data_IF_006929833470
#
_entry.id   IF_006929833470
#
_cell.length_a   1.000
_cell.length_b   1.000
_cell.length_c   1.000
_cell.angle_alpha   90.00
_cell.angle_beta   90.00
_cell.angle_gamma   90.00
#
_symmetry.space_group_name_H-M   'P 1'
#
loop_
_entity.id
_entity.type
_entity.pdbx_description
1 polymer ?
#
# COMPACT_ATOMS: atom_id res chain seq x y z
N UNK A 1 -11.16 12.36 15.04
CA UNK A 1 -11.48 11.97 14.06
C UNK A 1 -11.22 10.71 13.67
N UNK A 2 -11.74 9.59 13.93
CA UNK A 2 -11.11 7.90 13.80
C UNK A 2 -10.85 7.25 12.91
N UNK A 3 -9.99 7.37 12.19
CA UNK A 3 -9.32 6.86 11.25
C UNK A 3 -9.47 5.60 10.97
N UNK A 4 -10.54 4.99 11.30
CA UNK A 4 -10.40 3.44 10.55
C UNK A 4 -10.47 3.38 9.25
N UNK A 5 -9.28 2.35 9.07
CA UNK A 5 -8.49 2.17 7.94
C UNK A 5 -9.37 0.90 7.06
N UNK A 6 -10.16 0.79 5.69
CA UNK A 6 -11.00 -0.15 5.20
C UNK A 6 -10.05 -1.50 5.45
N UNK A 7 -10.14 -2.39 5.13
CA UNK A 7 -9.86 -3.71 5.21
C UNK A 7 -8.76 -3.69 3.71
N UNK A 8 -8.93 -2.92 3.08
CA UNK A 8 -8.48 -3.33 1.68
C UNK A 8 -7.11 -2.11 2.32
N UNK A 9 -7.22 -1.60 2.59
CA UNK A 9 -6.50 -0.61 2.43
C UNK A 9 -4.77 -1.31 4.02
N UNK A 10 -5.40 -1.85 4.96
CA UNK A 10 -4.94 -2.55 6.11
C UNK A 10 -4.23 -3.74 4.89
N UNK A 11 -5.21 -4.30 4.21
CA UNK A 11 -4.22 -5.34 3.12
C UNK A 11 -2.96 -4.66 2.48
N UNK A 12 -3.38 -3.71 2.20
CA UNK A 12 -2.41 -2.72 1.31
C UNK A 12 -1.29 -2.34 1.97
N UNK A 13 -1.64 -2.04 2.76
CA UNK A 13 -0.03 -2.08 4.18
C UNK A 13 0.78 -3.14 4.18
N UNK A 14 0.05 -4.19 4.56
CA UNK A 14 0.47 -5.28 4.92
C UNK A 14 1.51 -6.20 3.77
N UNK A 15 0.76 -5.78 2.50
CA UNK A 15 1.32 -6.39 1.63
C UNK A 15 2.56 -5.73 1.13
N UNK A 16 2.42 -4.31 0.83
CA UNK A 16 3.86 -3.30 0.51
C UNK A 16 4.28 -3.61 1.87
N UNK A 17 4.62 -3.21 2.59
CA UNK A 17 5.75 -3.71 3.77
C UNK A 17 6.26 -5.30 4.27
N UNK A 18 5.44 -6.01 3.49
CA UNK A 18 6.13 -7.41 3.38
C UNK A 18 6.70 -7.19 2.11
N UNK A 19 6.59 -6.62 0.97
CA UNK A 19 7.56 -6.51 -0.38
C UNK A 19 8.65 -5.19 0.22
N UNK A 20 8.90 -4.02 0.75
CA UNK A 20 9.72 -3.27 1.27
C UNK A 20 10.39 -4.57 2.21
N UNK A 21 10.56 -5.11 3.59
CA UNK A 21 10.95 -6.04 4.15
C UNK A 21 11.65 -7.11 3.58
N UNK A 22 11.43 -7.70 1.96
CA UNK A 22 11.83 -8.43 1.09
C UNK A 22 11.60 -9.55 1.48
N UNK A 23 10.32 -10.07 2.70
CA UNK A 23 9.66 -10.98 2.87
C UNK A 23 8.46 -11.97 1.50
N UNK A 24 8.29 -10.84 0.58
CA UNK A 24 7.22 -10.77 -0.55
C UNK A 24 8.14 -10.63 -1.96
N UNK A 25 7.97 -11.02 -3.21
CA UNK A 25 8.62 -10.64 -4.36
C UNK A 25 7.60 -9.44 -4.79
N UNK A 26 7.83 -8.40 -5.71
CA UNK A 26 7.16 -6.93 -5.96
C UNK A 26 6.08 -7.41 -6.96
N UNK A 27 6.09 -9.01 -8.25
CA UNK A 27 5.32 -9.19 -8.69
C UNK A 27 3.92 -9.87 -8.07
N UNK A 28 4.39 -10.72 -6.75
CA UNK A 28 2.97 -11.29 -6.39
C UNK A 28 2.49 -10.38 -5.16
N UNK A 29 3.18 -9.10 -4.98
CA UNK A 29 2.08 -8.36 -4.55
C UNK A 29 1.53 -7.82 -5.32
N UNK A 30 1.49 -7.41 -6.83
CA UNK A 30 1.10 -6.91 -7.58
C UNK A 30 0.00 -7.81 -8.14
N UNK A 31 -0.34 -9.28 -7.93
CA UNK A 31 -1.05 -10.23 -8.09
C UNK A 31 -1.68 -10.14 -7.46
N UNK A 32 -1.64 -10.58 -5.81
CA UNK A 32 -2.47 -10.26 -4.67
C UNK A 32 -3.46 -8.57 -4.19
N UNK A 33 -2.84 -7.32 -5.00
CA UNK A 33 -3.27 -6.37 -5.01
C UNK A 33 -4.03 -6.31 -6.64
N UNK A 34 -4.26 -6.81 -7.16
CA UNK A 34 -4.60 -6.76 -8.15
C UNK A 34 -4.03 -5.53 -9.10
N UNK A 35 -3.05 -4.87 -9.01
CA UNK A 35 -2.45 -3.93 -9.72
C UNK A 35 -1.31 -4.48 -10.39
N UNK A 36 -1.16 -3.51 -11.47
CA UNK A 36 0.68 -4.10 -12.39
C UNK A 36 1.52 -3.51 -11.35
N UNK A 37 2.55 -4.17 -11.92
CA UNK A 37 3.67 -3.58 -11.09
C UNK A 37 4.41 -2.54 -11.16
N UNK A 38 4.14 -1.46 -12.03
CA UNK A 38 4.28 0.18 -11.81
C UNK A 38 3.31 0.54 -10.95
N UNK A 39 2.42 0.30 -10.19
CA UNK A 39 1.60 0.13 -9.56
C UNK A 39 1.88 0.38 -7.93
N UNK A 40 2.75 -1.03 -8.07
CA UNK A 40 2.84 -1.53 -6.87
C UNK A 40 4.26 -1.06 -6.77
N UNK A 41 5.20 -0.26 -7.83
CA UNK A 41 6.34 -0.09 -7.44
C UNK A 41 5.89 1.67 -7.11
N UNK A 42 4.96 1.95 -7.44
CA UNK A 42 4.43 3.41 -6.90
C UNK A 42 4.18 3.40 -5.86
N UNK A 43 3.69 2.64 -4.98
CA UNK A 43 3.13 2.24 -3.90
C UNK A 43 4.38 2.11 -3.23
N UNK A 44 5.43 1.63 -3.30
CA UNK A 44 6.45 1.31 -2.53
C UNK A 44 7.19 2.49 -2.55
N UNK A 45 7.64 3.01 -3.81
CA UNK A 45 8.37 4.46 -3.08
C UNK A 45 7.43 5.51 -2.26
N UNK A 46 5.99 5.53 -2.60
CA UNK A 46 5.19 6.41 -1.48
C UNK A 46 5.50 6.16 -0.28
N UNK A 47 5.32 4.60 0.19
CA UNK A 47 5.70 3.90 1.78
C UNK A 47 6.98 4.15 2.57
N UNK A 48 7.75 4.42 1.52
CA UNK A 48 9.85 4.71 1.70
C UNK A 48 9.66 6.30 1.99
N UNK A 49 8.53 7.39 1.42
CA UNK A 49 8.42 8.50 1.58
C UNK A 49 8.13 8.90 3.20
N UNK A 50 6.86 7.99 3.12
CA UNK A 50 5.89 8.69 4.37
C UNK A 50 5.27 7.30 5.22
N UNK A 51 5.67 6.28 5.26
CA UNK A 51 5.19 4.84 5.71
C UNK A 51 4.20 4.60 4.93
N UNK A 52 2.78 4.21 6.22
CA UNK A 52 1.89 3.61 6.00
C UNK A 52 0.78 4.75 5.80
N UNK A 53 1.16 6.30 5.79
CA UNK A 53 0.31 7.54 5.45
C UNK A 53 0.47 7.36 4.64
N UNK A 54 1.42 7.20 3.24
CA UNK A 54 1.76 7.14 2.44
C UNK A 54 1.00 6.29 1.05
N UNK A 55 0.69 5.51 1.99
CA UNK A 55 -0.40 4.25 1.27
C UNK A 55 -2.38 5.00 2.20
N UNK A 56 -2.33 5.30 2.40
CA UNK A 56 -3.59 5.70 3.08
C UNK A 56 -4.43 6.33 1.52
N UNK A 57 -5.28 6.68 1.61
CA UNK A 57 -6.24 7.43 0.27
C UNK A 57 -6.22 8.91 0.50
N UNK A 58 -5.16 9.53 -0.28
CA UNK A 58 -5.78 10.91 0.34
C UNK A 58 -7.27 11.64 -0.21
N UNK A 59 -7.88 10.96 -0.43
CA UNK A 59 -9.62 11.05 -1.12
C UNK A 59 -10.30 10.40 0.60
N UNK A 60 -9.73 9.63 1.59
CA UNK A 60 -10.36 10.10 2.90
C UNK A 60 -9.85 11.16 3.42
N UNK A 61 -11.11 12.10 3.29
CA UNK A 61 -10.89 13.51 3.83
C UNK A 61 -11.41 14.39 3.23
N UNK A 62 -11.94 14.24 1.85
CA UNK A 62 -12.65 15.10 1.21
C UNK A 62 -14.19 14.88 0.90
N UNK A 63 -14.65 15.02 2.30
CA UNK A 63 -16.66 15.01 2.52
C UNK A 63 -16.90 16.20 2.93
#
# INVERSE_FOLDING_TARGET
MLVTMSDKELNRINVIQSVVEKRMRRRDAAHQLALTERQTQRLMNRFRESGAAGLANLRRGRR
#
